data_IF_719716800702
#
_entry.id   IF_719716800702
#
_cell.length_a   1.000
_cell.length_b   1.000
_cell.length_c   1.000
_cell.angle_alpha   90.00
_cell.angle_beta   90.00
_cell.angle_gamma   90.00
#
_symmetry.space_group_name_H-M   'P 1'
#
loop_
_entity.id
_entity.type
_entity.pdbx_description
1 polymer ?
#
# COMPACT_ATOMS: atom_id res chain seq x y z
N UNK A 1 10.93 23.46 5.12
CA UNK A 1 10.90 22.31 4.40
C UNK A 1 11.12 21.01 5.45
N UNK A 2 9.91 20.29 5.26
CA UNK A 2 10.55 18.55 5.18
C UNK A 2 11.63 18.24 5.28
N UNK A 3 12.58 17.80 5.40
CA UNK A 3 13.53 17.25 4.82
C UNK A 3 13.51 15.58 6.16
N UNK A 4 13.54 14.67 4.84
CA UNK A 4 13.48 13.21 5.56
C UNK A 4 15.00 13.18 6.23
N UNK A 5 15.20 12.90 7.11
CA UNK A 5 16.87 12.21 7.86
C UNK A 5 17.26 10.81 7.22
N UNK A 6 18.44 10.88 7.01
CA UNK A 6 19.06 9.65 6.64
C UNK A 6 18.97 8.57 7.56
N UNK A 7 18.24 7.50 6.95
CA UNK A 7 17.87 6.42 8.74
C UNK A 7 19.63 5.83 8.96
N UNK A 8 19.78 6.37 10.24
CA UNK A 8 21.49 5.54 10.79
C UNK A 8 20.90 3.63 10.79
N UNK A 9 20.09 3.32 10.79
CA UNK A 9 19.95 1.57 11.19
C UNK A 9 20.03 0.90 9.75
N UNK A 10 20.09 1.75 8.29
CA UNK A 10 19.87 1.10 7.38
C UNK A 10 21.30 1.46 6.54
N UNK A 11 22.07 1.44 7.07
CA UNK A 11 24.06 1.57 6.15
C UNK A 11 24.15 0.65 4.98
N UNK A 12 22.77 0.90 4.15
CA UNK A 12 23.10 0.35 2.60
C UNK A 12 22.63 1.25 1.91
N UNK A 13 23.55 1.42 0.66
CA UNK A 13 23.94 2.70 -0.13
C UNK A 13 22.71 2.81 -0.94
N UNK A 14 22.03 1.48 -0.73
CA UNK A 14 20.21 0.99 -2.26
C UNK A 14 19.20 2.11 -1.07
N UNK A 15 19.23 2.15 -0.17
CA UNK A 15 17.87 2.51 0.65
C UNK A 15 18.25 3.29 1.06
N UNK A 16 19.27 4.19 1.39
CA UNK A 16 19.19 6.19 1.68
C UNK A 16 18.73 6.88 0.02
N UNK A 17 18.49 6.00 -0.61
CA UNK A 17 18.25 6.45 -2.62
C UNK A 17 16.75 6.95 -2.93
N UNK A 18 16.09 6.34 -1.70
CA UNK A 18 14.27 6.11 -1.99
C UNK A 18 14.47 7.76 -1.31
N UNK A 19 14.59 7.69 -0.25
CA UNK A 19 14.77 8.66 0.90
C UNK A 19 14.97 9.47 -0.05
N UNK A 20 16.20 10.34 -0.51
CA UNK A 20 16.91 11.30 -1.28
C UNK A 20 15.88 12.06 -2.31
N UNK A 21 15.28 10.83 -3.24
CA UNK A 21 14.86 11.24 -4.23
C UNK A 21 13.08 11.41 -3.76
N UNK A 22 12.56 10.78 -2.68
CA UNK A 22 11.39 11.28 -2.17
C UNK A 22 11.47 12.76 -1.59
N UNK A 23 12.42 13.15 -0.89
CA UNK A 23 13.10 14.22 -0.12
C UNK A 23 13.36 15.43 -1.64
N UNK A 24 13.69 14.93 -2.82
CA UNK A 24 13.60 16.06 -4.05
C UNK A 24 12.74 16.07 -4.73
N UNK A 25 11.47 15.35 -4.46
CA UNK A 25 9.72 15.39 -4.96
C UNK A 25 9.47 16.53 -4.51
N UNK A 26 9.06 16.95 -5.53
CA UNK A 26 7.71 18.00 -5.86
C UNK A 26 6.34 17.96 -5.15
N UNK A 27 6.22 16.55 -5.52
CA UNK A 27 5.01 16.01 -4.75
C UNK A 27 5.06 15.70 -3.18
N UNK A 28 6.38 15.63 -3.33
CA UNK A 28 5.94 15.34 -1.74
C UNK A 28 6.28 16.61 -0.47
N UNK A 29 6.85 17.48 -1.14
CA UNK A 29 7.04 19.03 -0.42
C UNK A 29 5.38 19.46 -0.45
N UNK A 30 4.65 18.88 -1.53
CA UNK A 30 3.36 19.93 -1.44
C UNK A 30 2.35 18.99 -0.44
N UNK A 31 2.51 17.56 -1.02
CA UNK A 31 1.46 16.67 0.50
C UNK A 31 1.82 17.20 1.83
N UNK A 32 3.08 17.08 2.21
CA UNK A 32 3.35 17.50 3.16
C UNK A 32 2.79 18.76 4.22
N UNK A 33 2.91 19.89 2.84
CA UNK A 33 2.11 21.36 2.80
C UNK A 33 0.48 20.91 3.37
N UNK A 34 -0.18 19.91 2.39
CA UNK A 34 -1.18 19.81 2.41
C UNK A 34 -1.62 19.21 4.39
N UNK A 35 -0.79 17.95 4.21
CA UNK A 35 -0.89 17.36 5.70
C UNK A 35 -0.93 18.35 6.39
N UNK A 36 0.00 19.38 6.62
CA UNK A 36 -0.15 20.75 7.81
C UNK A 36 -1.22 21.42 7.45
N UNK A 37 -2.29 21.64 7.04
CA UNK A 37 -2.98 22.09 7.01
C UNK A 37 -4.22 21.59 8.07
N UNK A 38 -4.10 20.28 8.56
CA UNK A 38 -4.54 19.08 9.46
C UNK A 38 -4.20 18.64 10.90
N UNK A 39 -2.75 18.77 10.26
CA UNK A 39 -1.86 18.28 11.24
C UNK A 39 -0.26 19.15 11.71
N UNK A 40 -0.66 19.99 12.46
CA UNK A 40 0.31 21.20 12.81
C UNK A 40 2.00 20.60 13.11
N UNK A 41 1.86 19.54 13.89
CA UNK A 41 3.18 19.20 15.02
C UNK A 41 3.30 18.00 14.17
N UNK A 42 3.88 18.52 12.38
CA UNK A 42 4.71 16.75 11.65
C UNK A 42 6.28 16.94 11.77
N UNK A 43 6.82 16.11 12.38
CA UNK A 43 8.14 15.98 12.38
C UNK A 43 8.20 14.98 11.77
N UNK A 44 9.86 14.57 11.01
CA UNK A 44 10.01 13.51 10.44
C UNK A 44 11.22 12.95 11.39
N UNK A 45 11.25 11.71 11.58
CA UNK A 45 12.35 10.83 12.18
C UNK A 45 12.88 9.87 11.74
N UNK A 46 13.93 9.75 11.81
CA UNK A 46 14.36 8.47 11.04
C UNK A 46 13.64 6.86 11.15
N UNK A 47 13.08 6.80 12.43
CA UNK A 47 12.84 5.55 12.87
C UNK A 47 11.28 5.50 12.16
N UNK A 48 11.01 6.45 11.74
CA UNK A 48 9.48 6.67 11.52
C UNK A 48 9.15 6.13 10.04
N UNK A 49 10.76 5.56 8.67
CA UNK A 49 11.22 5.27 7.86
C UNK A 49 11.19 3.80 7.49
N UNK A 50 10.25 3.17 6.61
CA UNK A 50 10.43 2.22 6.46
C UNK A 50 10.46 1.94 4.79
N UNK A 51 11.64 1.22 4.15
CA UNK A 51 11.68 0.88 2.96
C UNK A 51 11.42 -0.30 2.63
N UNK A 52 10.96 -1.18 1.03
CA UNK A 52 10.44 -2.18 0.73
C UNK A 52 10.53 -2.00 -0.23
N UNK A 53 11.15 -3.37 -0.85
CA UNK A 53 10.98 -3.96 -2.67
C UNK A 53 10.15 -4.80 -2.99
N UNK A 54 9.29 -4.96 -3.66
CA UNK A 54 7.81 -6.31 -3.88
C UNK A 54 7.85 -5.70 -5.53
N UNK A 55 7.03 -7.34 -6.34
CA UNK A 55 7.07 -7.02 -7.81
C UNK A 55 6.81 -8.41 -8.11
N UNK A 56 7.11 -8.48 -9.75
CA UNK A 56 7.22 -9.93 -9.93
C UNK A 56 8.49 -10.61 -10.67
N UNK A 57 9.07 -11.37 -10.23
CA UNK A 57 10.91 -11.68 -10.54
C UNK A 57 11.18 -12.90 -9.68
N UNK A 58 10.96 -13.68 -10.87
CA UNK A 58 11.21 -15.57 -10.58
C UNK A 58 12.63 -15.92 -9.91
N UNK A 59 13.76 -14.79 -9.72
CA UNK A 59 14.53 -14.69 -8.53
C UNK A 59 15.00 -13.33 -8.74
N UNK A 60 15.91 -13.00 -7.62
CA UNK A 60 16.52 -11.91 -7.47
C UNK A 60 17.27 -11.42 -8.53
N UNK A 61 16.86 -10.48 -9.57
CA UNK A 61 17.70 -9.94 -10.96
C UNK A 61 16.93 -9.97 -12.58
N UNK A 62 15.75 -10.62 -12.32
CA UNK A 62 15.11 -10.61 -13.83
C UNK A 62 13.93 -10.27 -14.07
N UNK A 63 13.12 -9.66 -13.05
CA UNK A 63 11.76 -9.19 -12.69
C UNK A 63 11.46 -7.94 -12.63
N UNK A 64 10.51 -7.12 -12.53
CA UNK A 64 10.00 -6.02 -12.62
C UNK A 64 10.16 -5.58 -11.08
N UNK A 65 10.60 -4.36 -10.61
CA UNK A 65 11.31 -4.14 -9.11
C UNK A 65 9.94 -2.87 -8.52
N UNK A 66 9.26 -3.18 -7.70
CA UNK A 66 8.91 -1.85 -6.96
C UNK A 66 9.07 -1.71 -6.15
N UNK A 67 9.83 -0.55 -5.23
CA UNK A 67 10.14 -0.10 -4.47
C UNK A 67 8.82 0.79 -3.59
N UNK A 68 8.86 0.60 -2.40
CA UNK A 68 8.12 1.62 -1.42
C UNK A 68 9.01 1.97 -0.63
N UNK A 69 8.37 3.37 -0.19
CA UNK A 69 8.79 4.19 1.25
C UNK A 69 7.55 4.61 1.80
N UNK A 70 7.51 4.62 2.83
CA UNK A 70 6.64 5.04 4.27
C UNK A 70 7.49 5.76 5.01
N UNK A 71 7.16 6.82 5.31
CA UNK A 71 6.89 7.73 6.05
C UNK A 71 5.84 7.99 7.05
N UNK A 72 6.01 7.40 8.17
CA UNK A 72 5.39 8.37 9.30
C UNK A 72 5.58 9.24 10.09
N UNK A 73 4.64 10.46 9.95
CA UNK A 73 5.00 11.53 10.16
C UNK A 73 4.27 11.67 11.53
N UNK A 74 2.94 11.15 12.04
CA UNK A 74 2.86 11.50 13.74
C UNK A 74 1.80 9.41 13.61
N UNK A 75 1.06 9.31 14.27
CA UNK A 75 0.34 8.44 14.64
C UNK A 75 -1.28 8.27 13.80
N UNK A 76 -1.53 9.44 12.87
CA UNK A 76 -2.70 9.57 11.90
C UNK A 76 -1.76 9.94 10.17
N UNK A 77 -1.12 9.97 9.83
CA UNK A 77 -0.01 10.79 8.68
C UNK A 77 0.67 9.57 8.64
N UNK A 78 1.01 9.35 7.13
CA UNK A 78 1.69 8.22 6.64
C UNK A 78 1.93 9.07 4.77
N UNK A 79 3.36 9.22 4.86
CA UNK A 79 4.09 9.81 3.31
C UNK A 79 4.32 8.25 2.79
N UNK A 80 3.61 8.25 1.51
CA UNK A 80 3.74 6.71 0.93
C UNK A 80 4.44 7.45 -0.88
N UNK A 81 5.82 6.58 -0.77
CA UNK A 81 7.00 6.84 -2.26
C UNK A 81 6.73 5.75 -2.91
N UNK A 82 6.33 5.67 -3.38
CA UNK A 82 6.30 4.56 -5.03
C UNK A 82 7.64 4.48 -6.25
N UNK A 83 7.86 3.92 -6.19
CA UNK A 83 8.34 3.57 -7.39
C UNK A 83 9.14 2.57 -8.25
N UNK A 84 8.48 2.00 -9.88
CA UNK A 84 8.69 1.56 -10.31
C UNK A 84 9.82 1.31 -11.23
N UNK A 85 10.89 0.87 -11.30
CA UNK A 85 11.99 0.91 -12.11
C UNK A 85 12.46 2.27 -12.70
N UNK A 86 12.71 2.80 -13.28
CA UNK A 86 13.68 4.13 -13.67
C UNK A 86 12.38 5.29 -13.54
N UNK A 87 11.17 4.95 -13.42
CA UNK A 87 10.21 6.02 -13.18
C UNK A 87 10.05 7.29 -12.24
N UNK A 88 9.75 8.30 -12.12
CA UNK A 88 9.82 8.95 -11.10
C UNK A 88 8.88 9.17 -10.27
N UNK A 89 8.84 8.76 -8.91
CA UNK A 89 8.44 8.38 -7.13
C UNK A 89 6.84 9.09 -7.52
N UNK A 90 6.34 8.32 -7.82
CA UNK A 90 4.60 8.49 -7.21
C UNK A 90 4.60 8.22 -5.76
N UNK A 91 4.20 9.93 -4.99
CA UNK A 91 3.69 10.22 -3.71
C UNK A 91 2.28 10.33 -3.73
N UNK A 92 2.04 9.21 -2.23
CA UNK A 92 0.55 9.36 -1.96
C UNK A 92 0.44 9.57 0.06
N UNK A 93 -0.12 10.92 0.47
CA UNK A 93 -0.36 10.67 1.62
C UNK A 93 -1.85 10.27 2.09
N UNK A 94 -1.89 9.46 3.06
CA UNK A 94 -2.41 9.08 4.01
C UNK A 94 -2.80 9.70 5.16
N UNK A 95 -3.59 10.31 5.66
CA UNK A 95 -3.64 11.63 6.76
C UNK A 95 -5.49 11.34 7.25
N UNK A 96 -5.25 11.18 8.24
CA UNK A 96 -6.79 11.90 9.10
C UNK A 96 -7.08 13.43 8.67
N UNK A 97 -8.30 13.59 8.68
CA UNK A 97 -9.04 15.09 8.64
C UNK A 97 -10.74 14.46 8.71
N UNK A 98 -10.49 16.51 8.95
CA UNK A 98 -12.44 16.41 9.70
C UNK A 98 -13.20 16.69 7.95
N UNK A 99 -14.13 15.89 7.55
CA UNK A 99 -15.01 16.27 6.79
C UNK A 99 -15.91 17.45 6.33
N UNK A 100 -16.53 17.84 5.24
CA UNK A 100 -17.74 19.12 5.80
C UNK A 100 -18.12 18.97 6.80
N UNK A 101 -18.97 17.56 6.63
CA UNK A 101 -19.78 17.00 8.12
C UNK A 101 -19.16 17.21 9.31
N UNK A 102 -18.21 17.46 9.43
CA UNK A 102 -17.57 17.57 11.06
C UNK A 102 -16.91 16.18 11.29
N UNK A 103 -17.12 15.21 10.05
CA UNK A 103 -16.79 13.75 10.77
C UNK A 103 -15.45 13.74 10.36
N UNK A 104 -14.66 12.82 10.97
CA UNK A 104 -13.57 12.55 10.88
C UNK A 104 -13.36 11.11 10.57
N UNK A 105 -12.50 11.23 9.15
CA UNK A 105 -11.93 10.55 8.03
C UNK A 105 -10.49 10.42 7.69
N UNK A 106 -10.50 9.14 7.08
CA UNK A 106 -9.22 8.74 6.71
C UNK A 106 -8.88 9.52 5.04
N UNK A 107 -8.66 10.30 4.63
CA UNK A 107 -8.27 11.01 3.61
C UNK A 107 -6.52 10.18 2.71
N UNK A 108 -6.98 9.72 1.57
CA UNK A 108 -5.67 9.37 0.44
C UNK A 108 -5.86 10.10 -0.74
N UNK A 109 -4.40 11.32 -0.49
CA UNK A 109 -3.96 12.12 -1.44
C UNK A 109 -3.01 11.66 -2.50
N UNK A 110 -2.91 12.28 -3.69
CA UNK A 110 -1.76 12.11 -4.77
C UNK A 110 -1.64 12.89 -5.12
N UNK A 111 -0.45 13.45 -5.81
CA UNK A 111 -0.05 14.54 -7.02
C UNK A 111 -0.18 13.68 -8.02
N UNK A 112 -0.68 14.33 -9.52
CA UNK A 112 -1.02 13.74 -10.58
C UNK A 112 -0.45 15.09 -11.24
N UNK A 113 0.24 15.22 -12.33
CA UNK A 113 0.58 16.23 -13.09
C UNK A 113 0.40 17.52 -12.36
N UNK A 114 1.33 17.96 -11.24
CA UNK A 114 1.29 18.96 -10.20
C UNK A 114 0.18 19.12 -9.64
N UNK A 115 -0.85 18.54 -9.41
CA UNK A 115 -2.63 18.87 -9.07
C UNK A 115 -2.23 17.52 -7.97
N UNK A 116 -3.39 18.17 -6.54
CA UNK A 116 -3.16 17.10 -5.43
C UNK A 116 -4.81 16.92 -5.81
N UNK A 117 -4.89 15.30 -5.63
CA UNK A 117 -6.26 14.85 -6.14
C UNK A 117 -6.39 13.90 -4.98
N UNK A 118 -8.09 14.07 -4.56
CA UNK A 118 -8.46 13.20 -3.65
C UNK A 118 -8.63 12.06 -4.33
N UNK A 119 -7.75 10.88 -4.01
CA UNK A 119 -8.09 9.40 -4.55
C UNK A 119 -8.97 8.64 -3.74
N UNK A 120 -8.85 8.70 -2.08
CA UNK A 120 -10.42 8.34 -1.50
C UNK A 120 -10.42 9.30 -0.38
N UNK A 121 -11.38 8.80 0.31
CA UNK A 121 -11.99 9.19 1.71
C UNK A 121 -12.53 7.92 2.27
N UNK A 122 -12.24 7.22 3.79
CA UNK A 122 -12.69 6.24 4.21
C UNK A 122 -13.26 6.81 5.27
N UNK A 123 -14.23 6.14 5.87
CA UNK A 123 -14.29 6.49 7.82
C UNK A 123 -12.92 6.27 8.68
N UNK A 124 -13.04 6.97 9.85
CA UNK A 124 -11.33 6.94 10.25
C UNK A 124 -11.64 5.34 11.24
N UNK A 125 -10.65 4.87 11.30
CA UNK A 125 -10.40 4.04 12.10
C UNK A 125 -9.11 4.28 12.50
N UNK A 126 -8.40 3.99 14.05
CA UNK A 126 -7.30 4.62 13.93
C UNK A 126 -6.25 3.18 13.87
N UNK A 127 -6.18 1.95 13.86
CA UNK A 127 -5.54 0.63 13.46
C UNK A 127 -4.92 0.83 12.18
N UNK A 128 -6.38 1.64 10.84
CA UNK A 128 -5.30 2.06 9.79
C UNK A 128 -3.90 2.21 9.76
N UNK A 129 -3.76 3.66 10.70
CA UNK A 129 -1.98 3.45 10.48
C UNK A 129 -1.63 2.79 10.80
N UNK A 130 -1.47 1.38 11.38
CA UNK A 130 -0.61 0.76 12.07
C UNK A 130 -0.24 -0.72 10.84
N UNK A 131 -0.96 -0.38 9.36
CA UNK A 131 -0.59 -1.10 8.73
C UNK A 131 1.34 -0.99 8.34
N UNK A 132 1.94 0.15 8.54
CA UNK A 132 3.44 0.01 8.46
C UNK A 132 3.77 -0.59 9.96
N UNK A 133 3.53 -0.65 10.45
CA UNK A 133 3.97 -2.06 11.65
C UNK A 133 3.83 -3.01 11.30
N UNK A 134 2.64 -3.52 10.77
CA UNK A 134 2.59 -4.92 10.09
C UNK A 134 3.57 -4.91 8.74
N UNK A 135 4.07 -3.83 7.78
CA UNK A 135 5.20 -4.38 7.42
C UNK A 135 6.36 -4.47 7.98
N UNK A 136 6.93 -3.98 9.26
CA UNK A 136 7.86 -3.97 9.66
C UNK A 136 8.15 -5.79 10.39
N UNK A 137 7.03 -6.25 10.76
CA UNK A 137 6.95 -7.78 11.11
C UNK A 137 5.80 -8.17 10.23
N UNK A 138 6.69 -8.70 9.42
CA UNK A 138 5.72 -9.71 8.81
C UNK A 138 5.40 -11.22 9.15
N UNK A 139 5.09 -11.52 9.77
CA UNK A 139 4.13 -12.23 10.93
C UNK A 139 2.95 -13.04 9.88
N UNK A 140 3.32 -13.79 9.08
CA UNK A 140 2.52 -14.24 8.16
C UNK A 140 3.27 -15.98 7.51
N UNK A 141 4.30 -15.28 8.20
CA UNK A 141 5.61 -16.77 7.53
C UNK A 141 6.51 -17.46 8.65
N UNK A 142 5.93 -18.07 9.43
CA UNK A 142 6.04 -18.83 10.44
C UNK A 142 6.82 -20.44 9.54
N UNK A 143 5.84 -20.08 7.93
CA UNK A 143 6.87 -21.14 7.31
C UNK A 143 7.51 -20.23 6.00
N UNK A 144 7.95 -19.15 6.04
CA UNK A 144 8.24 -18.55 4.45
C UNK A 144 9.24 -17.80 4.81
N UNK A 145 10.45 -18.62 4.67
CA UNK A 145 12.32 -18.07 4.98
C UNK A 145 12.78 -16.89 4.44
N UNK A 146 11.91 -16.18 3.49
CA UNK A 146 12.08 -15.24 2.52
C UNK A 146 10.68 -14.46 2.59
N UNK A 147 10.85 -13.39 2.34
CA UNK A 147 9.54 -12.20 1.39
C UNK A 147 10.19 -12.22 0.60
N UNK A 148 9.71 -13.11 -0.74
CA UNK A 148 9.94 -12.73 -2.07
C UNK A 148 9.00 -12.05 -2.56
N UNK A 149 9.31 -11.23 -3.22
CA UNK A 149 8.42 -10.62 -4.27
C UNK A 149 7.38 -11.28 -4.77
N UNK A 150 7.22 -12.74 -5.40
CA UNK A 150 6.12 -13.43 -4.96
C UNK A 150 5.49 -14.33 -4.05
N UNK A 151 5.98 -14.02 -3.26
CA UNK A 151 5.34 -14.75 -1.75
C UNK A 151 3.88 -13.68 -1.49
N UNK A 152 3.43 -13.11 -1.73
CA UNK A 152 2.15 -12.55 -1.99
C UNK A 152 0.91 -12.36 -2.64
N UNK A 153 1.36 -12.81 -3.93
CA UNK A 153 0.70 -13.40 -4.77
C UNK A 153 0.53 -14.75 -5.34
N UNK A 154 1.78 -15.72 -4.77
CA UNK A 154 1.28 -17.52 -4.98
C UNK A 154 0.41 -17.51 -3.82
N UNK A 155 -0.22 -18.40 -4.06
CA UNK A 155 -1.24 -19.12 -3.28
C UNK A 155 -1.96 -18.18 -2.36
N UNK A 156 -3.00 -18.42 -1.20
CA UNK A 156 -3.77 -17.76 -0.25
C UNK A 156 -3.05 -16.57 0.33
N UNK A 157 -3.39 -15.33 0.25
CA UNK A 157 -3.08 -14.34 1.33
C UNK A 157 -3.47 -14.46 2.74
N UNK A 158 -2.10 -14.38 3.63
CA UNK A 158 -1.84 -14.40 5.31
C UNK A 158 -1.78 -13.11 5.58
N UNK A 159 -2.59 -12.48 6.14
CA UNK A 159 -2.18 -11.26 6.69
C UNK A 159 -2.30 -11.07 8.31
N UNK A 160 -1.09 -10.69 9.12
CA UNK A 160 -1.11 -10.17 10.39
C UNK A 160 -1.89 -8.93 10.41
N UNK A 161 -2.61 -8.91 11.70
CA UNK A 161 -3.43 -7.62 12.08
C UNK A 161 -2.59 -7.36 13.35
N UNK A 162 -1.47 -5.81 13.28
CA UNK A 162 -1.38 -5.33 14.47
C UNK A 162 -2.54 -4.70 15.44
N UNK A 163 -3.53 -4.07 15.14
CA UNK A 163 -4.61 -3.42 15.88
C UNK A 163 -4.83 -4.59 16.93
N UNK A 164 -4.86 -5.80 16.36
CA UNK A 164 -5.33 -7.07 17.60
C UNK A 164 -4.78 -8.13 17.28
N UNK A 165 -3.73 -8.24 16.72
CA UNK A 165 -2.77 -9.61 17.16
C UNK A 165 -3.21 -10.47 16.15
N UNK A 166 -3.94 -11.08 15.32
CA UNK A 166 -4.61 -11.78 14.14
C UNK A 166 -3.95 -12.18 13.19
N UNK A 167 -3.99 -13.16 12.39
CA UNK A 167 -3.85 -13.63 11.27
C UNK A 167 -5.01 -13.77 10.28
N UNK A 168 -5.34 -13.21 9.39
CA UNK A 168 -6.34 -13.30 8.86
C UNK A 168 -6.11 -13.96 7.42
N UNK A 169 -6.61 -15.54 7.18
CA UNK A 169 -6.37 -16.52 6.21
C UNK A 169 -7.45 -16.07 5.15
N UNK A 170 -6.82 -15.19 3.73
CA UNK A 170 -7.87 -14.73 2.55
C UNK A 170 -8.35 -16.64 2.14
N UNK A 171 -9.64 -16.36 1.52
CA UNK A 171 -10.02 -17.17 0.85
C UNK A 171 -10.44 -16.99 -0.79
N UNK A 172 -10.15 -15.32 -0.95
CA UNK A 172 -10.03 -15.16 -1.99
C UNK A 172 -8.67 -14.12 -3.17
N UNK A 173 -8.15 -13.99 -1.91
CA UNK A 173 -6.97 -13.27 -2.25
C UNK A 173 -5.58 -13.93 -2.44
N UNK A 174 -5.23 -13.43 -3.70
CA UNK A 174 -4.27 -14.25 -3.60
C UNK A 174 -3.78 -15.36 -5.26
N UNK A 175 -3.15 -15.96 -6.05
CA UNK A 175 -3.29 -16.53 -7.19
C UNK A 175 -4.23 -18.07 -6.60
N UNK A 176 -4.81 -18.70 -7.49
CA UNK A 176 -5.71 -20.25 -7.36
C UNK A 176 -7.00 -20.03 -5.91
N UNK A 177 -7.04 -18.77 -5.48
CA UNK A 177 -7.72 -18.38 -4.55
C UNK A 177 -8.94 -18.37 -4.60
N UNK A 178 -9.82 -19.27 -4.92
CA UNK A 178 -11.43 -19.70 -5.28
C UNK A 178 -12.49 -19.54 -4.20
N UNK A 179 -11.95 -19.78 -2.89
CA UNK A 179 -13.02 -20.00 -1.77
C UNK A 179 -13.78 -21.06 -2.07
N UNK A 180 -12.89 -22.20 -2.40
CA UNK A 180 -13.63 -23.94 -3.08
C UNK A 180 -14.87 -23.08 -3.79
N UNK A 181 -14.32 -22.87 -4.89
CA UNK A 181 -15.06 -22.31 -6.23
C UNK A 181 -16.47 -21.45 -6.21
N UNK A 182 -15.98 -20.41 -5.58
CA UNK A 182 -16.72 -19.11 -5.26
C UNK A 182 -18.01 -19.89 -4.34
N UNK A 183 -17.74 -20.48 -3.33
CA UNK A 183 -19.01 -21.32 -2.42
C UNK A 183 -18.85 -20.77 -0.79
N UNK A 184 -17.97 -20.45 -0.68
CA UNK A 184 -17.28 -19.62 0.83
C UNK A 184 -17.86 -18.00 0.68
N UNK A 185 -18.12 -17.21 1.62
CA UNK A 185 -18.20 -16.09 1.82
C UNK A 185 -16.67 -15.52 2.46
N UNK A 186 -16.90 -14.17 1.61
CA UNK A 186 -15.73 -13.99 1.85
C UNK A 186 -15.22 -13.42 3.44
N UNK A 187 -14.10 -13.01 3.76
CA UNK A 187 -14.04 -13.07 4.95
C UNK A 187 -13.67 -11.43 5.63
N UNK A 188 -14.04 -11.14 4.72
CA UNK A 188 -13.97 -9.10 5.15
C UNK A 188 -13.72 -8.21 3.95
N UNK A 189 -14.52 -6.88 4.01
CA UNK A 189 -14.37 -6.53 2.43
C UNK A 189 -13.29 -6.56 1.80
N UNK A 190 -12.09 -6.57 1.93
CA UNK A 190 -11.29 -7.09 1.39
C UNK A 190 -11.10 -8.04 0.43
N UNK A 191 -11.27 -9.17 1.15
CA UNK A 191 -11.29 -10.58 0.21
C UNK A 191 -12.96 -10.76 -0.57
N UNK A 192 -13.63 -9.49 0.16
CA UNK A 192 -15.01 -9.47 -1.07
C UNK A 192 -14.25 -8.85 -2.62
N UNK A 193 -13.64 -8.23 -2.41
CA UNK A 193 -13.24 -7.53 -3.77
C UNK A 193 -12.31 -8.22 -4.29
N UNK A 194 -11.71 -9.08 -3.50
CA UNK A 194 -10.74 -10.31 -4.12
C UNK A 194 -11.56 -10.94 -5.60
N UNK A 195 -12.77 -11.69 -4.69
CA UNK A 195 -13.92 -12.57 -4.76
C UNK A 195 -14.74 -12.04 -6.00
N UNK A 196 -14.49 -10.94 -6.06
CA UNK A 196 -15.44 -10.07 -7.50
C UNK A 196 -14.73 -9.68 -8.56
N UNK A 197 -13.19 -9.54 -8.14
CA UNK A 197 -12.09 -9.74 -9.22
C UNK A 197 -12.01 -11.10 -9.98
N UNK A 198 -11.51 -11.98 -8.93
CA UNK A 198 -11.87 -13.77 -9.45
C UNK A 198 -12.87 -13.96 -10.61
N UNK A 199 -14.27 -13.50 -10.24
CA UNK A 199 -15.19 -13.41 -11.32
C UNK A 199 -15.55 -12.57 -12.18
N UNK A 200 -14.82 -11.66 -12.17
CA UNK A 200 -14.16 -10.79 -13.44
C UNK A 200 -13.40 -11.10 -14.10
N UNK A 201 -12.52 -11.95 -13.89
CA UNK A 201 -11.34 -12.69 -14.56
C UNK A 201 -11.96 -13.73 -15.00
N UNK A 202 -12.63 -14.31 -14.74
CA UNK A 202 -13.55 -15.92 -14.64
C UNK A 202 -14.26 -15.50 -16.11
N UNK A 203 -15.26 -14.39 -16.43
CA UNK A 203 -15.84 -13.36 -17.26
C UNK A 203 -14.98 -13.12 -18.82
N UNK A 204 -13.96 -12.41 -18.76
CA UNK A 204 -13.43 -11.70 -19.05
C UNK A 204 -11.59 -11.90 -19.54
N UNK A 205 -11.38 -12.58 -18.58
CA UNK A 205 -9.78 -13.34 -19.18
C UNK A 205 -9.40 -12.99 -17.90
N UNK A 206 -7.95 -13.25 -17.75
CA UNK A 206 -6.76 -13.20 -16.79
C UNK A 206 -6.13 -11.48 -17.58
N UNK A 207 -5.73 -11.00 -16.90
CA UNK A 207 -4.88 -9.44 -17.31
C UNK A 207 -5.85 -8.83 -18.01
N UNK A 208 -7.29 -8.31 -17.57
CA UNK A 208 -8.26 -7.53 -18.00
C UNK A 208 -7.96 -6.08 -17.23
N UNK A 209 -7.32 -5.37 -17.98
CA UNK A 209 -6.76 -3.74 -16.99
C UNK A 209 -8.69 -2.92 -16.50
N UNK A 210 -9.64 -3.59 -16.70
CA UNK A 210 -11.24 -2.93 -16.14
C UNK A 210 -11.29 -3.76 -15.35
N UNK A 211 -11.26 -5.21 -15.02
CA UNK A 211 -10.89 -6.26 -14.03
C UNK A 211 -9.91 -5.83 -12.64
N UNK A 212 -8.69 -5.24 -13.18
CA UNK A 212 -7.66 -4.67 -11.96
C UNK A 212 -8.37 -3.36 -11.38
N UNK A 213 -8.86 -2.53 -12.37
CA UNK A 213 -9.12 -1.06 -12.02
C UNK A 213 -9.89 -1.22 -11.23
N UNK A 214 -10.68 -2.18 -10.89
CA UNK A 214 -12.21 -2.55 -10.35
C UNK A 214 -11.52 -2.92 -9.01
N UNK A 215 -10.87 -3.99 -9.06
CA UNK A 215 -9.83 -4.52 -8.01
C UNK A 215 -9.12 -3.35 -7.20
N UNK A 216 -8.56 -2.77 -7.73
CA UNK A 216 -7.53 -1.17 -7.42
C UNK A 216 -8.73 -0.45 -6.28
N UNK A 217 -9.94 0.03 -6.82
CA UNK A 217 -10.48 0.82 -6.12
C UNK A 217 -11.39 0.31 -5.41
N UNK A 218 -12.13 -0.97 -5.39
CA UNK A 218 -12.53 -1.84 -4.10
C UNK A 218 -11.52 -1.81 -3.12
N UNK A 219 -9.87 -2.25 -3.48
CA UNK A 219 -9.58 -2.74 -1.87
C UNK A 219 -9.12 -1.33 -1.17
N UNK A 220 -8.71 -0.47 -2.43
CA UNK A 220 -8.08 1.36 -2.08
C UNK A 220 -9.48 1.81 -0.95
N UNK A 221 -11.10 1.07 -1.17
CA UNK A 221 -12.14 1.58 -0.13
C UNK A 221 -12.13 1.04 1.13
N UNK A 222 -11.15 0.10 1.47
CA UNK A 222 -11.09 -0.64 2.64
C UNK A 222 -9.36 -0.43 3.39
N UNK A 223 -9.93 -0.80 4.89
CA UNK A 223 -8.88 -0.55 5.22
C UNK A 223 -8.13 -2.34 6.39
N UNK A 224 -9.14 -3.31 5.93
CA UNK A 224 -8.77 -4.66 6.18
C UNK A 224 -6.95 -5.25 5.94
N UNK A 225 -6.72 -5.50 6.89
CA UNK A 225 -5.07 -6.01 6.54
C UNK A 225 -4.89 -6.57 5.25
N UNK A 226 -3.48 -6.36 4.83
CA UNK A 226 -3.29 -6.42 3.67
C UNK A 226 -3.51 -5.57 2.01
N UNK A 227 -4.48 -4.58 2.64
CA UNK A 227 -5.79 -3.73 1.66
C UNK A 227 -4.39 -2.47 0.85
N UNK A 228 -3.64 -2.42 1.07
CA UNK A 228 -2.53 -1.71 0.20
C UNK A 228 -1.99 -2.35 -0.72
N UNK A 229 -1.70 -4.16 -0.21
CA UNK A 229 -0.42 -4.55 -1.10
C UNK A 229 -1.58 -4.64 -2.43
N UNK A 230 -2.80 -5.16 -2.14
CA UNK A 230 -3.42 -6.11 -2.87
C UNK A 230 -4.27 -4.19 -3.71
N UNK A 231 -4.26 -3.36 -3.39
CA UNK A 231 -4.62 -2.22 -4.54
C UNK A 231 -3.11 -1.72 -5.11
N UNK A 232 -2.20 -1.48 -4.73
CA UNK A 232 -0.84 -1.10 -5.50
C UNK A 232 -0.86 -2.48 -6.48
N UNK A 233 -1.12 -3.39 -6.39
CA UNK A 233 -0.39 -4.33 -7.26
C UNK A 233 -1.76 -4.20 -8.21
N UNK A 234 -3.00 -4.45 -7.86
CA UNK A 234 -3.99 -3.95 -9.20
C UNK A 234 -4.28 -2.69 -9.83
N UNK A 235 -3.74 -1.60 -8.93
CA UNK A 235 -3.08 -0.17 -10.04
C UNK A 235 -2.36 -0.54 -11.18
N UNK A 236 -1.19 -1.40 -10.95
CA UNK A 236 0.12 -1.64 -11.67
C UNK A 236 -0.08 -2.65 -12.66
N UNK A 237 -1.44 -3.41 -12.34
CA UNK A 237 -1.86 -4.20 -13.42
C UNK A 237 -2.79 -3.81 -14.29
N UNK A 238 -3.51 -3.09 -13.88
CA UNK A 238 -4.42 -1.75 -14.80
C UNK A 238 -3.82 -0.75 -15.56
N UNK A 239 -1.92 -0.68 -15.29
CA UNK A 239 -1.80 0.76 -15.67
C UNK A 239 -0.56 0.03 -16.85
N UNK A 240 -0.50 -1.27 -17.04
CA UNK A 240 0.25 -1.90 -17.53
C UNK A 240 1.70 -2.30 -16.95
N UNK A 241 2.21 -1.59 -15.81
CA UNK A 241 3.33 -1.40 -14.99
C UNK A 241 3.64 -3.27 -14.85
N UNK A 242 2.78 -4.18 -14.70
CA UNK A 242 2.94 -5.77 -14.24
C UNK A 242 2.71 -6.43 -15.83
#
# INVERSE_FOLDING_TARGET
MAVLVQARELKDSKKNKLVDELNGSAAFATLVAIVRQHHADVEVKETDILELTFGEGKKMGEGVQQQAIFVKLNDEVIIQGLKHDQEEIRVKAHFSATNEKGEKTILKVVVKNGQVEVENEIPFDASYFLFVEELKHPTGADEVAEITPEAWYDGCLVFYNSGNGKYYYYRYCGKGCTGNGFTQTPLNPLDGCCQAHDRCYKNFGVGDDGCDWQLYTCANNTSDPGWWMVAEWAYNMATGKL
#
